data_IF_109053222136
#
_entry.id   IF_109053222136
#
_cell.length_a   1.000
_cell.length_b   1.000
_cell.length_c   1.000
_cell.angle_alpha   90.00
_cell.angle_beta   90.00
_cell.angle_gamma   90.00
#
_symmetry.space_group_name_H-M   'P 1'
#
loop_
_entity.id
_entity.type
_entity.pdbx_description
1 polymer ?
#
# COMPACT_ATOMS: atom_id res chain seq x y z
N UNK A 1 10.78 -24.33 35.53
CA UNK A 1 9.91 -23.55 34.29
C UNK A 1 10.90 -22.44 34.54
N UNK A 2 11.47 -21.88 33.64
CA UNK A 2 11.47 -20.14 33.54
C UNK A 2 10.89 -19.99 31.92
N UNK A 3 10.54 -18.59 31.95
CA UNK A 3 9.58 -17.75 30.96
C UNK A 3 11.22 -17.23 30.82
N UNK A 4 11.56 -16.78 29.08
CA UNK A 4 11.70 -15.70 28.55
C UNK A 4 13.04 -15.94 27.97
N UNK A 5 13.10 -16.39 26.77
CA UNK A 5 14.28 -15.58 26.06
C UNK A 5 13.40 -15.35 24.28
N UNK A 6 13.29 -13.99 23.68
CA UNK A 6 13.34 -13.77 22.84
C UNK A 6 14.38 -13.89 21.83
N UNK A 7 14.37 -14.87 21.34
CA UNK A 7 15.08 -15.36 20.37
C UNK A 7 15.47 -14.31 19.17
N UNK A 8 16.04 -13.45 19.22
CA UNK A 8 16.32 -12.55 17.82
C UNK A 8 17.10 -13.58 17.22
N UNK A 9 16.51 -13.76 16.00
CA UNK A 9 16.87 -14.74 14.85
C UNK A 9 17.91 -13.70 14.13
N UNK A 10 19.20 -13.50 14.24
CA UNK A 10 20.18 -13.22 13.41
C UNK A 10 20.16 -13.76 12.00
N UNK A 11 19.45 -13.95 11.26
CA UNK A 11 19.97 -14.51 9.65
C UNK A 11 20.80 -14.33 9.35
N UNK A 12 22.03 -14.09 9.65
CA UNK A 12 23.60 -13.55 9.04
C UNK A 12 23.58 -15.06 8.18
N UNK A 13 22.94 -16.26 7.97
CA UNK A 13 22.73 -17.13 6.89
C UNK A 13 22.41 -17.18 6.35
N UNK A 14 21.71 -16.78 4.90
CA UNK A 14 20.79 -17.24 4.08
C UNK A 14 19.53 -18.23 4.19
N UNK A 15 18.33 -18.35 4.02
CA UNK A 15 17.62 -19.58 4.26
C UNK A 15 18.14 -19.91 2.18
N UNK A 16 19.03 -20.93 1.99
CA UNK A 16 19.59 -21.51 1.23
C UNK A 16 18.34 -22.58 0.56
N UNK A 17 18.00 -22.77 -0.66
CA UNK A 17 16.81 -24.11 -1.10
C UNK A 17 16.54 -24.84 -0.35
N UNK A 18 15.14 -24.80 -0.03
CA UNK A 18 14.55 -25.66 0.94
C UNK A 18 14.68 -25.35 2.54
N UNK A 19 15.09 -24.41 2.80
CA UNK A 19 15.15 -24.54 4.23
C UNK A 19 13.56 -23.58 5.19
N UNK A 20 13.75 -24.22 6.02
CA UNK A 20 12.44 -23.78 6.73
C UNK A 20 12.81 -23.00 7.99
N UNK A 21 12.66 -22.13 8.52
CA UNK A 21 12.92 -20.95 9.73
C UNK A 21 11.59 -20.71 10.24
N UNK A 22 11.31 -21.26 11.72
CA UNK A 22 10.57 -20.90 12.37
C UNK A 22 11.16 -19.64 13.39
N UNK A 23 9.90 -18.30 13.96
CA UNK A 23 10.44 -17.69 14.77
C UNK A 23 9.45 -17.31 15.27
N UNK A 24 9.70 -16.26 16.50
CA UNK A 24 8.67 -15.23 17.45
C UNK A 24 8.15 -13.97 16.99
N UNK A 25 10.08 -13.48 16.55
CA UNK A 25 10.27 -11.48 16.56
C UNK A 25 11.56 -11.58 15.51
N UNK A 26 11.55 -11.11 14.88
CA UNK A 26 12.65 -10.89 13.57
C UNK A 26 12.75 -9.21 13.69
N UNK A 27 14.37 -9.19 13.82
CA UNK A 27 14.46 -7.49 13.56
C UNK A 27 15.93 -7.56 12.84
N UNK A 28 16.03 -6.58 12.08
CA UNK A 28 17.06 -6.24 11.36
C UNK A 28 17.49 -4.93 12.08
N UNK A 29 19.16 -4.15 11.94
CA UNK A 29 19.78 -3.57 12.58
C UNK A 29 20.58 -3.62 12.15
N UNK A 30 21.28 -1.94 12.37
CA UNK A 30 23.24 -1.94 12.15
C UNK A 30 24.11 -2.79 13.19
N UNK A 31 24.02 -2.76 13.89
CA UNK A 31 25.00 -3.66 15.25
C UNK A 31 24.49 -4.67 15.24
N UNK A 32 23.83 -5.72 14.68
CA UNK A 32 23.06 -6.71 15.21
C UNK A 32 23.71 -8.00 14.03
N UNK A 33 22.25 -7.17 13.04
CA UNK A 33 22.31 -8.00 11.83
C UNK A 33 21.66 -7.27 10.92
N UNK A 34 22.13 -6.66 9.84
CA UNK A 34 22.15 -5.56 8.77
C UNK A 34 21.18 -5.96 7.73
N UNK A 35 21.26 -7.40 7.72
CA UNK A 35 20.18 -8.08 6.58
C UNK A 35 19.97 -9.60 6.32
N UNK A 36 18.57 -9.60 6.06
CA UNK A 36 17.85 -10.97 6.28
C UNK A 36 17.79 -10.91 4.41
N UNK A 37 17.97 -12.37 4.05
CA UNK A 37 17.91 -13.09 2.78
C UNK A 37 16.91 -14.51 3.02
N UNK A 38 15.75 -14.40 2.12
CA UNK A 38 14.89 -15.61 1.86
C UNK A 38 15.25 -16.07 0.50
N UNK A 39 15.43 -17.27 -0.27
CA UNK A 39 16.13 -17.32 -1.40
C UNK A 39 15.79 -18.63 -1.87
N UNK A 40 15.16 -19.17 -3.13
CA UNK A 40 15.13 -20.02 -3.71
C UNK A 40 13.99 -20.50 -3.65
N UNK A 41 12.94 -21.52 -4.18
CA UNK A 41 12.02 -21.74 -4.80
C UNK A 41 11.49 -22.72 -2.75
N UNK A 42 11.02 -22.78 -2.17
CA UNK A 42 10.58 -23.89 -0.82
C UNK A 42 11.75 -23.21 0.08
N UNK A 43 12.54 -22.00 0.18
CA UNK A 43 12.99 -21.41 1.07
C UNK A 43 11.75 -20.57 2.06
N UNK A 44 11.32 -20.97 3.71
CA UNK A 44 10.37 -20.73 3.81
C UNK A 44 10.62 -19.83 5.08
N UNK A 45 9.98 -18.50 5.79
CA UNK A 45 10.63 -18.12 7.16
C UNK A 45 8.95 -17.52 7.85
N UNK A 46 8.73 -18.63 8.65
CA UNK A 46 7.28 -18.49 9.48
C UNK A 46 7.44 -18.20 10.43
N UNK A 47 7.02 -16.62 10.81
CA UNK A 47 7.10 -16.22 12.29
C UNK A 47 5.56 -16.42 12.89
N UNK A 48 5.70 -16.93 13.99
CA UNK A 48 4.37 -17.56 14.92
C UNK A 48 4.07 -16.38 15.58
N UNK A 49 2.35 -16.30 14.99
CA UNK A 49 1.80 -14.99 16.20
C UNK A 49 0.97 -15.64 17.44
N UNK A 50 1.44 -15.53 18.37
CA UNK A 50 0.46 -16.22 19.65
C UNK A 50 -0.31 -15.13 20.65
N UNK A 51 0.49 -14.29 20.56
CA UNK A 51 0.05 -13.28 21.50
C UNK A 51 0.91 -12.41 21.60
N UNK A 52 0.46 -10.65 21.60
CA UNK A 52 1.57 -9.51 21.67
C UNK A 52 2.20 -9.66 20.03
N UNK A 53 3.46 -8.42 20.71
CA UNK A 53 4.87 -8.19 19.44
C UNK A 53 5.06 -9.21 18.63
N UNK A 54 4.37 -10.32 18.80
CA UNK A 54 5.02 -11.99 18.09
C UNK A 54 4.27 -12.21 16.88
N UNK A 55 5.71 -12.59 16.18
CA UNK A 55 5.27 -12.91 14.85
C UNK A 55 5.79 -11.48 14.12
N UNK A 56 6.42 -10.66 14.19
CA UNK A 56 6.45 -9.18 13.48
C UNK A 56 8.33 -8.94 13.45
N UNK A 57 7.92 -8.54 11.85
CA UNK A 57 9.67 -8.24 11.15
C UNK A 57 9.55 -6.72 11.34
N UNK A 58 10.93 -6.32 11.70
CA UNK A 58 11.45 -5.20 11.75
C UNK A 58 12.44 -4.81 11.05
N UNK A 59 12.49 -4.26 9.55
CA UNK A 59 13.74 -3.86 8.68
C UNK A 59 14.33 -3.04 9.42
N UNK A 60 15.19 -2.69 9.78
CA UNK A 60 15.73 -1.19 10.56
C UNK A 60 15.15 -0.90 11.87
N UNK A 61 15.82 -1.47 12.75
CA UNK A 61 14.92 -1.00 13.47
C UNK A 61 15.66 0.06 14.68
N UNK A 62 17.17 0.22 14.04
CA UNK A 62 18.00 0.87 14.05
C UNK A 62 18.80 0.82 13.61
N UNK A 63 20.05 1.86 12.75
CA UNK A 63 20.71 2.44 12.10
C UNK A 63 20.09 1.94 10.48
N UNK A 64 20.77 1.55 9.42
CA UNK A 64 20.39 0.44 8.45
C UNK A 64 20.32 -0.88 8.76
N UNK A 65 19.16 -0.94 7.95
CA UNK A 65 18.27 -2.63 7.98
C UNK A 65 17.72 -2.76 6.16
N UNK A 66 18.23 -4.05 6.02
CA UNK A 66 17.57 -4.80 4.71
C UNK A 66 16.81 -5.97 4.48
N UNK A 67 16.01 -6.45 3.91
CA UNK A 67 15.33 -7.47 3.68
C UNK A 67 15.47 -8.08 2.24
N UNK A 68 15.29 -9.54 2.05
CA UNK A 68 15.34 -10.05 0.80
C UNK A 68 14.93 -10.70 0.57
N UNK A 69 13.46 -11.28 -0.45
CA UNK A 69 12.87 -12.54 -0.35
C UNK A 69 12.88 -12.39 -1.98
N UNK A 70 13.71 -13.82 -2.67
CA UNK A 70 13.71 -13.78 -4.17
C UNK A 70 13.57 -15.30 -4.59
N UNK A 71 13.75 -15.23 -5.51
CA UNK A 71 13.52 -16.54 -6.74
C UNK A 71 12.80 -17.48 -5.62
N UNK A 72 11.53 -17.25 -5.48
CA UNK A 72 10.70 -18.15 -4.80
C UNK A 72 10.44 -18.26 -3.35
N UNK A 73 11.11 -17.56 -2.53
CA UNK A 73 11.76 -17.38 -1.37
C UNK A 73 10.31 -17.46 -0.33
N UNK A 74 9.84 -17.48 0.38
CA UNK A 74 8.24 -17.22 0.92
C UNK A 74 8.71 -16.88 2.55
N UNK A 75 7.79 -15.58 2.93
CA UNK A 75 7.48 -15.35 4.33
C UNK A 75 6.42 -15.16 4.81
N UNK A 76 6.12 -15.51 5.96
CA UNK A 76 4.85 -15.32 6.42
C UNK A 76 5.24 -14.33 8.24
N UNK A 77 4.89 -13.67 8.36
CA UNK A 77 4.77 -13.07 9.19
C UNK A 77 3.48 -12.29 9.83
N UNK A 78 3.26 -11.81 11.16
CA UNK A 78 2.35 -10.81 11.66
C UNK A 78 2.22 -9.21 11.22
N UNK A 79 3.72 -8.60 11.13
CA UNK A 79 3.26 -7.76 10.49
C UNK A 79 4.67 -6.98 10.22
N UNK A 80 4.69 -6.01 9.59
CA UNK A 80 5.90 -5.61 9.00
C UNK A 80 6.35 -4.52 9.32
N UNK A 81 7.22 -4.17 9.69
CA UNK A 81 8.21 -2.62 10.19
C UNK A 81 9.00 -2.09 9.39
N UNK A 82 8.95 -1.27 8.27
CA UNK A 82 10.32 -0.66 7.86
C UNK A 82 10.76 0.52 8.08
N UNK A 83 12.17 0.92 8.35
CA UNK A 83 12.42 1.87 9.43
C UNK A 83 11.86 2.33 9.98
N UNK A 84 11.14 1.66 11.21
CA UNK A 84 10.45 2.11 12.68
C UNK A 84 11.08 1.91 13.77
N UNK A 85 12.33 2.24 13.44
CA UNK A 85 13.29 2.74 14.55
C UNK A 85 13.39 3.81 15.07
N UNK A 86 12.96 4.47 16.01
CA UNK A 86 13.06 5.17 17.27
C UNK A 86 14.14 6.65 16.76
N UNK A 87 15.56 5.67 16.60
CA UNK A 87 16.33 6.66 16.22
C UNK A 87 16.35 7.22 14.92
N UNK A 88 16.60 8.73 14.51
CA UNK A 88 16.67 9.07 13.43
C UNK A 88 17.41 8.57 11.82
N UNK A 89 18.16 7.62 12.26
CA UNK A 89 18.99 7.37 11.20
C UNK A 89 18.62 5.77 10.80
N UNK A 90 17.11 5.18 11.40
CA UNK A 90 16.24 4.05 11.17
C UNK A 90 16.33 4.43 9.49
N UNK A 91 16.81 3.39 8.79
CA UNK A 91 16.63 3.32 7.44
C UNK A 91 16.35 1.82 6.57
N UNK A 92 15.45 1.81 6.56
CA UNK A 92 14.74 0.33 6.09
C UNK A 92 15.03 -0.21 4.71
N UNK A 93 15.16 -1.32 3.99
CA UNK A 93 14.82 -1.46 2.30
C UNK A 93 14.41 -2.62 2.71
N UNK A 94 13.25 -3.31 2.11
CA UNK A 94 12.68 -4.46 1.74
C UNK A 94 12.45 -4.65 0.43
N UNK A 95 12.55 -5.96 -0.15
CA UNK A 95 12.83 -6.61 -1.81
C UNK A 95 12.11 -7.91 -1.55
N UNK A 96 11.11 -7.75 -2.62
CA UNK A 96 10.39 -9.15 -2.79
C UNK A 96 10.55 -9.22 -4.40
N UNK A 97 11.12 -10.10 -4.65
CA UNK A 97 11.66 -10.21 -6.02
C UNK A 97 11.57 -11.72 -6.48
N UNK A 98 11.07 -11.95 -8.36
CA UNK A 98 11.11 -13.08 -9.48
C UNK A 98 9.61 -13.79 -8.88
N UNK A 99 9.34 -13.95 -9.91
CA UNK A 99 7.98 -15.18 -9.51
C UNK A 99 8.11 -16.13 -8.28
N UNK A 100 6.94 -16.61 -7.33
CA UNK A 100 6.91 -17.05 -6.82
C UNK A 100 7.46 -16.52 -5.13
N UNK A 101 7.87 -15.82 -5.15
CA UNK A 101 8.56 -14.94 -4.12
C UNK A 101 7.32 -14.20 -3.33
N UNK A 102 7.00 -14.61 -2.14
CA UNK A 102 6.10 -14.05 -1.29
C UNK A 102 6.26 -13.18 0.25
N UNK A 103 5.71 -12.57 0.37
CA UNK A 103 5.55 -11.92 1.80
C UNK A 103 4.04 -11.83 2.27
N UNK A 104 3.91 -13.00 3.11
CA UNK A 104 2.11 -12.53 3.44
C UNK A 104 2.02 -12.13 4.97
N UNK A 105 1.40 -11.09 5.35
CA UNK A 105 0.86 -10.71 6.42
C UNK A 105 -0.62 -11.04 7.01
N UNK A 106 -0.66 -11.60 8.50
CA UNK A 106 -1.79 -11.76 8.66
C UNK A 106 -2.25 -11.46 10.00
N UNK A 107 -1.95 -10.25 10.11
CA UNK A 107 -2.03 -9.17 11.23
C UNK A 107 -3.43 -8.80 11.40
N UNK A 108 -4.17 -8.59 12.64
CA UNK A 108 -5.58 -7.91 12.69
C UNK A 108 -5.11 -6.78 13.04
N UNK A 109 -4.39 -6.11 13.06
CA UNK A 109 -3.94 -4.79 13.99
C UNK A 109 -4.26 -3.94 12.90
N UNK A 110 -4.40 -2.56 13.28
CA UNK A 110 -4.66 -1.17 12.02
C UNK A 110 -2.96 -1.25 11.51
N UNK A 111 -2.03 -1.32 11.93
CA UNK A 111 -0.56 -1.62 11.29
C UNK A 111 -0.14 -2.50 10.62
N UNK A 112 -0.47 -3.29 9.40
CA UNK A 112 0.40 -4.45 8.90
C UNK A 112 1.33 -3.96 8.45
N UNK A 113 1.44 -3.26 7.63
CA UNK A 113 2.77 -2.68 7.28
C UNK A 113 2.88 -1.26 7.17
N UNK A 114 3.70 -0.88 7.89
CA UNK A 114 4.34 0.49 8.53
C UNK A 114 5.71 0.86 7.99
N UNK A 115 5.72 1.50 6.97
CA UNK A 115 6.77 1.94 6.06
C UNK A 115 7.04 3.34 6.17
N UNK A 116 8.15 3.59 7.71
CA UNK A 116 8.27 5.34 8.22
C UNK A 116 9.53 6.05 7.23
N UNK A 117 10.59 5.58 7.35
CA UNK A 117 11.94 5.76 6.64
C UNK A 117 12.55 4.35 5.92
N UNK A 118 12.42 4.37 4.78
CA UNK A 118 13.19 3.46 4.10
C UNK A 118 11.98 2.82 2.41
N UNK A 119 12.08 1.77 2.11
CA UNK A 119 11.50 1.50 1.13
C UNK A 119 10.91 -0.20 1.10
N UNK A 120 9.92 -0.11 0.29
CA UNK A 120 10.01 -1.65 -0.01
C UNK A 120 9.35 -1.70 -1.54
N UNK A 121 10.11 -2.95 -2.27
CA UNK A 121 10.29 -3.14 -3.56
C UNK A 121 9.61 -4.12 -3.87
N UNK A 122 8.51 -4.09 -4.89
CA UNK A 122 7.78 -5.85 -4.77
C UNK A 122 8.04 -6.03 -6.50
N UNK A 123 8.74 -6.91 -7.22
CA UNK A 123 9.26 -7.03 -8.47
C UNK A 123 9.11 -8.27 -8.85
N UNK A 124 9.11 -8.33 -10.54
CA UNK A 124 9.60 -9.57 -10.95
C UNK A 124 8.17 -11.37 -10.75
N UNK A 125 7.28 -10.18 -10.49
CA UNK A 125 6.29 -11.18 -10.51
C UNK A 125 6.15 -11.26 -8.87
N UNK A 126 6.66 -10.91 -8.19
CA UNK A 126 6.77 -11.23 -6.53
C UNK A 126 5.29 -10.83 -5.99
N UNK A 127 4.79 -11.62 -4.96
CA UNK A 127 3.43 -10.92 -4.29
C UNK A 127 3.92 -10.59 -2.84
N UNK A 128 3.02 -9.22 -2.46
CA UNK A 128 2.96 -8.70 -1.13
C UNK A 128 1.34 -8.84 -0.71
N UNK A 129 1.36 -9.80 0.55
CA UNK A 129 0.44 -10.51 0.67
C UNK A 129 -0.39 -9.98 1.63
N UNK A 130 -1.58 -8.80 1.99
CA UNK A 130 -1.89 -8.02 2.60
C UNK A 130 -3.79 -8.78 3.25
N UNK A 131 -3.71 -9.55 2.64
CA UNK A 131 -5.32 -10.19 2.13
C UNK A 131 -6.04 -11.53 3.32
N UNK A 132 -5.19 -11.62 4.47
CA UNK A 132 -5.69 -12.29 5.53
C UNK A 132 -6.58 -11.87 6.55
N UNK A 133 -7.55 -10.81 6.89
CA UNK A 133 -8.17 -10.25 7.71
C UNK A 133 -8.60 -8.79 7.29
N UNK A 134 -9.71 -8.59 8.27
CA UNK A 134 -10.99 -7.44 7.80
C UNK A 134 -10.21 -5.86 8.02
N UNK A 135 -9.53 -5.42 8.79
CA UNK A 135 -9.11 -4.30 8.99
C UNK A 135 -7.52 -3.86 8.35
N UNK A 136 -7.24 -4.55 7.06
CA UNK A 136 -5.39 -4.52 6.62
C UNK A 136 -5.67 -3.27 6.43
N UNK A 137 -4.43 -2.45 6.66
CA UNK A 137 -4.11 -1.16 6.36
C UNK A 137 -2.65 -1.27 6.41
N UNK A 138 -2.23 -0.28 4.56
CA UNK A 138 -0.59 -0.06 4.84
C UNK A 138 -0.78 1.38 5.27
N UNK A 139 0.66 1.62 5.86
CA UNK A 139 0.77 3.40 6.01
C UNK A 139 2.33 3.66 5.65
N UNK A 140 2.37 4.64 4.70
CA UNK A 140 3.82 5.00 4.21
C UNK A 140 3.76 6.37 4.99
N UNK A 141 4.21 6.65 6.13
CA UNK A 141 4.94 7.81 6.43
C UNK A 141 4.26 8.21 8.14
N UNK A 142 3.40 7.04 8.73
CA UNK A 142 2.74 6.87 10.03
C UNK A 142 3.68 8.28 10.79
N UNK A 143 4.87 8.30 11.08
CA UNK A 143 5.80 9.40 12.20
C UNK A 143 6.50 10.05 11.06
N UNK A 144 6.39 10.70 9.83
CA UNK A 144 7.07 11.51 9.23
C UNK A 144 8.12 10.76 8.07
N UNK A 145 9.05 11.69 7.90
CA UNK A 145 10.59 11.46 7.26
C UNK A 145 10.10 10.96 5.26
N UNK A 146 10.41 9.81 4.94
CA UNK A 146 11.08 9.85 3.76
C UNK A 146 10.61 8.59 3.12
N UNK A 147 9.65 8.01 2.49
CA UNK A 147 8.98 6.57 2.11
C UNK A 147 8.87 6.30 0.66
N UNK A 148 9.26 5.24 0.25
CA UNK A 148 8.79 4.63 -0.92
C UNK A 148 8.18 3.15 -0.71
N UNK A 149 7.12 3.06 -1.35
CA UNK A 149 6.78 1.68 -2.31
C UNK A 149 6.50 1.55 -3.94
N UNK A 150 7.24 0.51 -4.57
CA UNK A 150 7.63 0.36 -5.47
C UNK A 150 6.90 -0.67 -5.85
N UNK A 151 5.66 -1.10 -6.54
CA UNK A 151 4.99 -2.61 -7.39
C UNK A 151 5.31 -2.11 -8.61
N UNK A 152 6.04 -3.15 -9.22
CA UNK A 152 6.85 -3.02 -10.48
C UNK A 152 6.85 -4.15 -11.24
N UNK A 153 6.72 -4.62 -12.49
CA UNK A 153 6.69 -5.60 -13.07
C UNK A 153 5.65 -6.46 -13.66
N UNK A 154 5.83 -7.47 -14.80
CA UNK A 154 4.55 -8.17 -14.90
C UNK A 154 4.46 -9.14 -14.02
N UNK A 155 3.01 -9.05 -13.11
CA UNK A 155 2.54 -10.32 -12.01
C UNK A 155 3.22 -9.70 -10.63
N UNK A 156 3.95 -8.19 -10.55
CA UNK A 156 4.35 -8.14 -9.49
C UNK A 156 2.67 -7.68 -8.70
N UNK A 157 2.69 -7.58 -7.32
CA UNK A 157 1.70 -7.15 -6.97
C UNK A 157 1.39 -6.94 -5.50
N UNK A 158 0.25 -5.98 -4.69
CA UNK A 158 0.09 -5.77 -3.69
C UNK A 158 -1.14 -6.58 -3.41
N UNK A 159 -1.73 -7.36 -2.46
CA UNK A 159 -2.93 -7.61 -2.34
C UNK A 159 -3.56 -7.92 -1.07
N UNK A 160 -4.77 -6.98 -1.02
CA UNK A 160 -5.50 -6.71 0.03
C UNK A 160 -6.57 -7.75 0.00
N UNK A 161 -6.84 -7.81 1.38
CA UNK A 161 -8.56 -8.50 1.12
C UNK A 161 -9.50 -8.26 1.25
N UNK A 162 -10.69 -8.64 0.16
CA UNK A 162 -12.10 -7.86 0.18
C UNK A 162 -12.66 -7.75 1.44
N UNK A 163 -12.28 -6.85 2.18
CA UNK A 163 -12.78 -6.39 3.67
C UNK A 163 -13.57 -4.88 3.38
N UNK A 164 -14.25 -4.82 4.20
CA UNK A 164 -14.54 -3.04 4.44
C UNK A 164 -13.72 -1.95 5.18
N UNK A 165 -12.61 -2.59 5.17
CA UNK A 165 -11.42 -1.48 5.87
C UNK A 165 -9.88 -2.14 5.30
N UNK A 166 -10.74 -2.36 3.79
CA UNK A 166 -8.67 -2.67 3.27
C UNK A 166 -8.46 -1.51 3.06
N UNK A 167 -7.28 -0.65 3.38
CA UNK A 167 -6.58 0.73 3.41
C UNK A 167 -5.32 0.96 2.91
N UNK A 168 -5.17 1.79 2.11
CA UNK A 168 -3.66 2.18 1.57
C UNK A 168 -3.35 4.02 2.15
N UNK A 169 -2.54 3.96 3.20
CA UNK A 169 -2.52 5.77 3.05
C UNK A 169 -1.03 6.05 2.73
N UNK A 170 -1.20 6.92 2.26
CA UNK A 170 -0.01 7.39 1.48
C UNK A 170 0.45 8.72 2.01
N UNK A 171 1.03 9.29 2.97
CA UNK A 171 1.70 10.24 3.31
C UNK A 171 1.03 11.32 4.18
N UNK A 172 1.43 10.59 5.80
CA UNK A 172 0.39 11.05 7.22
C UNK A 172 1.57 11.57 7.48
N UNK A 173 1.25 12.40 9.12
CA UNK A 173 1.79 13.55 9.95
C UNK A 173 3.15 14.10 9.35
N UNK A 174 2.87 14.65 8.32
CA UNK A 174 4.09 15.61 7.54
C UNK A 174 5.32 14.53 6.69
N UNK A 175 4.96 13.91 6.39
CA UNK A 175 5.77 12.71 5.43
C UNK A 175 5.96 13.04 4.00
N UNK A 176 6.96 12.99 3.56
CA UNK A 176 7.20 12.92 2.16
C UNK A 176 6.97 11.35 1.19
N UNK A 177 5.87 11.20 1.22
CA UNK A 177 5.47 9.35 0.48
C UNK A 177 5.15 9.41 -0.51
N UNK A 178 5.79 8.31 -1.41
CA UNK A 178 5.84 8.17 -2.72
C UNK A 178 5.23 6.43 -3.33
N UNK A 179 3.95 6.08 -3.94
CA UNK A 179 4.00 5.03 -4.15
C UNK A 179 4.02 4.92 -5.44
N UNK A 180 4.14 3.75 -6.29
CA UNK A 180 4.37 4.31 -7.89
C UNK A 180 3.74 2.12 -8.02
N UNK A 181 3.08 2.39 -9.12
CA UNK A 181 2.66 1.00 -9.40
C UNK A 181 3.17 0.83 -11.06
N UNK A 182 3.92 0.21 -11.87
CA UNK A 182 4.13 0.30 -12.95
C UNK A 182 5.33 -0.79 -13.63
N UNK A 183 4.80 -0.65 -15.08
CA UNK A 183 5.33 -1.81 -15.59
C UNK A 183 4.68 -3.33 -15.73
N UNK A 184 3.38 -3.26 -15.55
CA UNK A 184 2.55 -4.43 -15.57
C UNK A 184 2.68 -4.68 -13.82
N UNK A 185 2.57 -4.18 -12.98
CA UNK A 185 2.44 -3.86 -11.61
C UNK A 185 1.05 -3.56 -10.68
N UNK A 186 0.60 -4.38 -9.90
CA UNK A 186 -1.05 -4.25 -9.23
C UNK A 186 -0.72 -3.60 -8.00
N UNK A 187 -2.02 -3.22 -7.76
CA UNK A 187 -2.90 -3.66 -6.53
C UNK A 187 -3.95 -3.75 -6.66
N UNK A 188 -4.64 -5.24 -5.68
CA UNK A 188 -5.79 -5.74 -5.84
C UNK A 188 -6.55 -5.43 -4.68
N UNK A 189 -7.65 -5.70 -4.26
CA UNK A 189 -8.68 -5.06 -2.91
C UNK A 189 -9.04 -4.04 -2.39
N UNK A 190 -8.05 -3.53 -2.39
CA UNK A 190 -8.05 -2.13 -1.77
C UNK A 190 -9.48 -1.51 -1.80
N UNK A 191 -10.07 -1.25 -0.80
CA UNK A 191 -11.34 -0.83 -0.54
C UNK A 191 -10.78 0.79 -0.32
N UNK A 192 -10.02 1.41 0.17
CA UNK A 192 -9.72 2.83 0.57
C UNK A 192 -8.30 2.85 0.27
N UNK A 193 -7.71 4.24 -0.88
CA UNK A 193 -6.60 4.52 -0.95
C UNK A 193 -6.63 6.38 -0.74
N UNK A 194 -5.53 6.75 0.25
CA UNK A 194 -6.04 8.07 0.92
C UNK A 194 -4.57 8.34 0.42
N UNK A 195 -4.41 9.83 -0.50
CA UNK A 195 -2.94 9.99 -0.84
C UNK A 195 -3.14 11.11 -0.63
N UNK A 196 -2.02 11.59 0.58
CA UNK A 196 -1.57 13.16 1.74
C UNK A 196 -2.75 13.03 2.50
N UNK A 197 -2.01 13.50 3.68
CA UNK A 197 -2.86 13.93 4.99
C UNK A 197 -2.51 15.44 5.36
N UNK A 198 -2.88 16.09 6.16
CA UNK A 198 -2.49 16.93 7.02
C UNK A 198 -1.03 17.40 7.13
N UNK A 199 -0.51 18.50 6.65
CA UNK A 199 1.02 18.43 6.63
C UNK A 199 2.18 17.68 5.63
N UNK A 200 1.69 16.53 4.90
CA UNK A 200 2.32 15.51 4.58
C UNK A 200 2.20 15.98 2.87
N UNK A 201 3.37 15.63 2.03
CA UNK A 201 3.38 15.67 0.53
C UNK A 201 3.48 13.89 -0.17
N UNK A 202 2.56 13.81 -0.74
CA UNK A 202 2.38 12.57 -1.21
C UNK A 202 2.25 11.81 -2.82
N UNK A 203 2.99 10.95 -3.17
CA UNK A 203 2.39 11.05 -4.80
C UNK A 203 2.30 9.47 -4.66
N UNK A 204 1.01 9.61 -5.46
CA UNK A 204 0.70 8.52 -5.77
C UNK A 204 0.56 7.87 -7.82
N UNK A 205 1.40 6.99 -8.17
CA UNK A 205 1.78 6.85 -9.59
C UNK A 205 1.69 5.43 -10.08
N UNK A 206 0.51 5.49 -10.48
CA UNK A 206 -0.08 4.37 -12.11
C UNK A 206 0.51 4.42 -12.96
N UNK A 207 1.40 3.71 -13.88
CA UNK A 207 1.70 4.24 -15.42
C UNK A 207 2.57 3.09 -15.73
N UNK A 208 2.49 2.78 -17.19
CA UNK A 208 3.19 2.25 -18.43
C UNK A 208 2.07 0.69 -18.06
N UNK A 209 2.26 0.12 -19.13
CA UNK A 209 1.06 -0.61 -19.56
C UNK A 209 0.45 -1.51 -18.85
N UNK A 210 -0.57 -2.14 -19.03
CA UNK A 210 -1.09 -3.27 -17.95
C UNK A 210 -1.18 -2.73 -15.74
N UNK A 211 -0.33 -2.09 -16.23
CA UNK A 211 -0.16 -1.12 -14.63
C UNK A 211 -1.53 -1.00 -14.11
N UNK A 212 -2.17 -1.61 -12.81
CA UNK A 212 -3.49 -1.61 -12.66
C UNK A 212 -3.85 -1.47 -11.12
N UNK A 213 -4.87 -1.05 -10.42
CA UNK A 213 -5.41 -0.99 -9.04
C UNK A 213 -6.79 -1.53 -8.82
N UNK A 214 -7.16 -3.29 -8.74
CA UNK A 214 -8.49 -3.33 -8.64
C UNK A 214 -9.05 -3.15 -7.22
N UNK A 215 -9.89 -2.12 -6.94
CA UNK A 215 -10.83 -2.00 -6.00
C UNK A 215 -11.46 -3.77 -5.46
N UNK A 216 -11.66 -3.59 -4.15
CA UNK A 216 -12.35 -4.76 -3.79
C UNK A 216 -13.87 -4.78 -3.76
N UNK A 217 -14.47 -5.33 -3.50
CA UNK A 217 -16.11 -5.66 -3.75
C UNK A 217 -16.81 -4.70 -3.02
N UNK A 218 -16.47 -4.15 -1.96
CA UNK A 218 -16.97 -3.33 -0.34
C UNK A 218 -17.13 -1.92 -1.11
N UNK A 219 -16.60 -1.26 -0.99
CA UNK A 219 -16.03 0.52 -0.96
C UNK A 219 -15.18 0.43 -1.86
N UNK A 220 -15.01 1.51 -3.05
CA UNK A 220 -14.10 1.85 -4.06
C UNK A 220 -13.74 3.58 -3.96
N UNK A 221 -13.01 3.98 -2.70
CA UNK A 221 -12.52 5.42 -2.16
C UNK A 221 -11.35 6.17 -2.79
N UNK A 222 -11.39 7.01 -3.39
CA UNK A 222 -9.49 7.38 -3.53
C UNK A 222 -10.26 8.78 -3.18
N UNK A 223 -9.43 9.30 -1.89
CA UNK A 223 -9.31 10.69 -1.68
C UNK A 223 -7.61 10.90 -1.65
N UNK A 224 -7.59 12.34 -2.54
CA UNK A 224 -6.43 13.21 -2.28
C UNK A 224 -6.64 14.84 -1.74
N UNK A 225 -5.88 14.21 -0.81
CA UNK A 225 -5.54 15.86 -0.30
C UNK A 225 -3.84 16.22 -0.78
N UNK A 226 -3.33 16.80 -0.12
CA UNK A 226 -1.77 17.37 -0.32
C UNK A 226 -1.23 16.42 -1.52
N UNK A 227 -1.32 16.44 -2.31
CA UNK A 227 -0.29 15.45 -3.67
C UNK A 227 -0.69 15.42 -4.69
N UNK A 228 -0.19 14.64 -5.56
CA UNK A 228 -0.46 14.40 -6.59
C UNK A 228 -0.60 13.19 -6.94
N UNK A 229 -1.99 12.62 -7.79
CA UNK A 229 -1.82 11.21 -8.26
C UNK A 229 -2.30 11.20 -9.42
N UNK A 230 -1.38 10.25 -10.22
CA UNK A 230 -1.77 9.82 -11.85
C UNK A 230 -2.36 8.08 -11.93
N UNK A 231 -3.47 7.72 -12.42
CA UNK A 231 -3.78 6.69 -12.45
C UNK A 231 -4.73 6.44 -13.99
N UNK A 232 -4.18 5.17 -14.01
CA UNK A 232 -4.53 4.64 -14.90
C UNK A 232 -5.12 2.85 -14.39
N UNK A 233 -6.45 3.39 -14.59
CA UNK A 233 -7.30 2.10 -14.27
C UNK A 233 -8.71 2.28 -14.33
N UNK A 234 -9.48 0.77 -14.00
CA UNK A 234 -10.80 0.63 -14.56
C UNK A 234 -11.59 -0.35 -12.74
N UNK A 235 -12.12 1.29 -12.26
CA UNK A 235 -12.62 0.68 -10.92
C UNK A 235 -14.18 0.33 -11.11
N UNK A 236 -14.38 -1.11 -10.72
CA UNK A 236 -16.13 -1.81 -10.60
C UNK A 236 -16.59 -2.18 -9.44
N UNK A 237 -16.89 -1.40 -8.68
CA UNK A 237 -17.68 -1.30 -7.45
C UNK A 237 -18.89 -0.46 -6.80
N UNK A 238 -20.05 -0.70 -6.09
CA UNK A 238 -20.83 0.14 -5.30
C UNK A 238 -20.36 1.35 -5.31
N UNK A 239 -20.95 2.44 -6.02
CA UNK A 239 -20.69 3.36 -5.81
C UNK A 239 -19.47 3.77 -4.99
N UNK A 240 -18.32 3.71 -6.69
CA UNK A 240 -16.94 4.32 -6.25
C UNK A 240 -16.89 5.93 -6.14
N UNK A 241 -16.08 6.66 -5.23
CA UNK A 241 -15.81 7.72 -5.26
C UNK A 241 -14.85 8.51 -4.96
N UNK A 242 -14.40 9.33 -6.16
CA UNK A 242 -12.95 10.07 -5.92
C UNK A 242 -13.31 11.43 -5.33
N UNK A 243 -12.50 12.06 -4.39
CA UNK A 243 -12.24 12.89 -3.61
C UNK A 243 -11.21 13.79 -3.88
N UNK A 244 -11.16 14.80 -4.55
CA UNK A 244 -9.85 15.77 -4.68
C UNK A 244 -9.90 17.04 -4.12
N UNK A 245 -8.92 17.11 -3.39
CA UNK A 245 -8.93 18.68 -2.55
C UNK A 245 -10.30 18.37 -1.49
N UNK A 246 -10.63 17.20 -0.48
CA UNK A 246 -11.37 17.62 0.15
C UNK A 246 -10.69 18.16 1.42
N UNK A 247 -9.76 17.44 2.04
CA UNK A 247 -9.15 18.54 3.33
C UNK A 247 -7.78 19.13 3.01
N UNK A 248 -7.32 19.89 2.19
CA UNK A 248 -6.53 20.18 1.38
C UNK A 248 -6.14 20.19 -0.21
N UNK A 249 -5.33 21.40 -0.94
CA UNK A 249 -4.87 21.14 -1.95
C UNK A 249 -4.76 19.88 -2.47
N UNK A 250 -5.29 19.56 -3.77
CA UNK A 250 -4.97 18.33 -4.30
C UNK A 250 -5.18 18.30 -5.32
N UNK A 251 -4.14 17.21 -6.50
CA UNK A 251 -3.93 17.20 -7.88
C UNK A 251 -4.48 16.05 -8.50
N UNK A 252 -5.45 15.47 -9.13
CA UNK A 252 -5.66 14.05 -9.78
C UNK A 252 -4.81 14.54 -11.17
N UNK A 253 -3.75 13.96 -11.61
CA UNK A 253 -3.24 14.29 -13.39
C UNK A 253 -3.49 12.86 -14.04
N UNK A 254 -4.02 13.19 -15.34
CA UNK A 254 -4.44 11.60 -16.29
C UNK A 254 -3.46 12.21 -17.13
N UNK A 255 -2.22 11.29 -17.31
CA UNK A 255 -1.30 11.75 -18.77
C UNK A 255 -0.82 10.19 -19.45
N UNK A 256 -0.42 10.91 -20.09
CA UNK A 256 0.82 10.23 -21.40
C UNK A 256 -0.06 8.94 -21.91
N UNK A 257 -1.70 8.56 -21.76
CA UNK A 257 -2.70 7.48 -22.29
C UNK A 257 -3.52 6.86 -21.29
N UNK A 258 -2.49 7.40 -19.53
CA UNK A 258 -3.81 6.96 -18.43
C UNK A 258 -5.37 7.08 -19.09
N UNK A 259 -5.68 6.16 -18.11
CA UNK A 259 -7.48 6.21 -18.20
C UNK A 259 -7.87 5.71 -16.75
N UNK A 260 -8.64 6.96 -16.90
CA UNK A 260 -9.32 6.75 -15.09
C UNK A 260 -10.32 6.38 -15.43
N UNK A 261 -10.98 4.92 -15.18
CA UNK A 261 -12.43 4.92 -15.59
C UNK A 261 -13.16 4.56 -14.05
N UNK A 262 -14.44 5.29 -14.01
CA UNK A 262 -15.14 5.12 -12.50
C UNK A 262 -16.28 4.23 -13.09
N UNK A 263 -16.43 3.15 -12.71
CA UNK A 263 -17.82 2.19 -13.06
C UNK A 263 -18.94 1.85 -11.85
N UNK A 264 -19.94 2.68 -11.29
CA UNK A 264 -20.83 2.20 -10.75
C UNK A 264 -21.32 1.01 -11.19
N UNK A 265 -21.41 0.09 -10.21
CA UNK A 265 -22.07 -1.16 -10.17
C UNK A 265 -23.58 -0.96 -9.93
N UNK A 266 -25.11 -1.26 -11.14
CA UNK A 266 -25.73 -1.60 -10.45
C UNK A 266 -26.54 -1.46 -8.91
N UNK A 267 -26.90 -0.68 -8.31
CA UNK A 267 -27.41 -1.51 -6.95
C UNK A 267 -28.52 -2.71 -6.81
N UNK A 268 -28.50 -3.37 -6.33
CA UNK A 268 -28.98 -4.52 -5.92
C UNK A 268 -30.05 -4.81 -4.75
N UNK A 269 -29.94 -3.20 -4.11
CA UNK A 269 -30.99 -3.03 -3.29
C UNK A 269 -31.68 -1.58 -2.96
N UNK A 270 -32.73 -1.31 -2.26
CA UNK A 270 -33.53 0.18 -2.19
C UNK A 270 -32.95 1.25 -1.50
N UNK A 271 -31.55 1.50 -1.72
CA UNK A 271 -31.00 2.55 -0.97
C UNK A 271 -31.07 3.74 -1.21
N UNK A 272 -31.19 4.72 -0.17
CA UNK A 272 -31.46 6.45 -0.71
C UNK A 272 -30.40 6.94 -1.89
N UNK A 273 -30.76 6.82 -3.35
CA UNK A 273 -30.07 7.18 -4.29
C UNK A 273 -30.14 8.69 -4.71
N UNK A 274 -28.57 9.26 -5.38
CA UNK A 274 -28.60 10.34 -5.69
C UNK A 274 -28.54 9.40 -7.21
N UNK A 275 -29.19 9.97 -7.53
CA UNK A 275 -29.47 9.29 -9.34
C UNK A 275 -28.44 10.20 -10.33
N UNK A 276 -27.43 9.41 -10.45
CA UNK A 276 -26.75 9.84 -11.47
C UNK A 276 -25.32 9.56 -11.38
N UNK A 277 -24.11 9.65 -12.36
CA UNK A 277 -22.95 9.82 -12.52
C UNK A 277 -22.79 11.52 -12.41
N UNK A 278 -21.95 11.59 -11.73
CA UNK A 278 -21.66 13.10 -11.62
C UNK A 278 -20.34 13.72 -10.85
N UNK A 279 -19.28 14.56 -11.32
CA UNK A 279 -19.09 15.65 -11.02
C UNK A 279 -19.28 16.66 -10.52
N UNK A 280 -19.01 16.54 -8.78
CA UNK A 280 -19.46 18.08 -7.96
C UNK A 280 -18.00 18.83 -7.91
N UNK A 281 -18.22 20.23 -8.36
CA UNK A 281 -16.98 20.91 -7.70
C UNK A 281 -17.53 21.88 -6.54
N UNK A 282 -16.90 21.56 -5.25
CA UNK A 282 -17.07 22.39 -3.95
C UNK A 282 -17.90 21.89 -3.43
N UNK A 283 -17.80 20.89 -2.91
CA UNK A 283 -19.39 20.33 -1.82
C UNK A 283 -19.80 20.70 -0.95
N UNK A 284 -18.88 22.15 -0.54
CA UNK A 284 -19.44 22.38 0.86
C UNK A 284 -19.10 22.08 2.34
N UNK A 285 -18.74 20.69 2.07
CA UNK A 285 -18.22 19.86 3.31
C UNK A 285 -16.89 20.10 3.52
N UNK A 286 -15.97 21.10 4.49
CA UNK A 286 -14.61 21.28 4.95
C UNK A 286 -14.05 22.56 5.30
N UNK A 287 -12.45 22.23 5.45
CA UNK A 287 -11.60 23.37 5.52
C UNK A 287 -11.92 24.30 4.06
N UNK A 288 -11.80 25.43 3.72
CA UNK A 288 -11.32 25.96 2.49
C UNK A 288 -9.99 25.50 1.58
N UNK A 289 -10.50 24.51 1.00
CA UNK A 289 -9.34 23.76 -0.52
C UNK A 289 -9.68 23.67 -1.87
N UNK A 290 -9.02 23.26 -2.46
CA UNK A 290 -8.68 23.75 -3.83
C UNK A 290 -8.42 22.02 -4.29
N UNK A 291 -9.16 21.71 -5.43
CA UNK A 291 -9.25 20.26 -6.27
C UNK A 291 -8.78 20.82 -7.66
N UNK A 292 -7.92 20.28 -8.01
CA UNK A 292 -7.73 20.29 -9.71
C UNK A 292 -7.50 18.65 -10.03
N UNK A 293 -8.29 18.61 -11.38
CA UNK A 293 -8.37 17.19 -12.27
C UNK A 293 -7.67 17.88 -13.68
N UNK A 294 -6.62 17.10 -14.02
CA UNK A 294 -5.59 17.70 -15.26
C UNK A 294 -6.09 16.22 -16.20
N UNK A 295 -6.40 16.25 -16.85
CA UNK A 295 -6.46 15.27 -18.42
C UNK A 295 -5.57 15.82 -19.32
N UNK A 296 -4.72 15.38 -20.03
CA UNK A 296 -3.59 16.09 -20.79
C UNK A 296 -3.10 14.74 -21.66
N UNK A 297 -2.70 14.65 -22.90
CA UNK A 297 -1.70 13.98 -23.75
C UNK A 297 -2.61 13.66 -24.43
N UNK A 298 -2.11 12.57 -25.67
CA UNK A 298 -2.72 11.34 -25.93
C UNK A 298 -3.40 10.70 -25.78
N UNK A 299 -4.74 9.68 -25.84
CA UNK A 299 -5.21 8.59 -25.36
C UNK A 299 -5.68 9.00 -23.44
N UNK A 300 -5.16 10.00 -23.14
CA UNK A 300 -5.63 9.99 -21.59
C UNK A 300 -7.20 10.38 -21.68
N UNK A 301 -7.60 9.56 -20.87
CA UNK A 301 -9.41 9.68 -20.20
C UNK A 301 -9.43 9.88 -19.13
N UNK A 302 -10.58 10.50 -18.63
CA UNK A 302 -11.58 9.65 -17.37
C UNK A 302 -13.24 9.94 -17.83
N UNK A 303 -13.36 8.81 -17.38
CA UNK A 303 -14.73 7.75 -17.46
C UNK A 303 -15.20 7.76 -16.09
N UNK A 304 -16.99 8.55 -16.31
CA UNK A 304 -18.00 7.91 -15.27
C UNK A 304 -18.84 7.09 -15.77
N UNK A 305 -18.73 5.96 -15.76
CA UNK A 305 -20.23 5.14 -15.99
C UNK A 305 -20.59 4.26 -15.25
N UNK A 306 -22.03 3.55 -15.49
CA UNK A 306 -22.96 2.68 -14.23
C UNK A 306 -23.46 3.89 -13.65
N UNK A 307 -24.14 2.92 -12.70
CA UNK A 307 -24.79 3.85 -11.72
C UNK A 307 -24.02 4.07 -10.22
N UNK A 308 -24.18 5.86 -9.74
CA UNK A 308 -23.45 6.56 -9.15
C UNK A 308 -22.16 6.41 -8.70
N UNK A 309 -21.38 6.93 -9.78
CA UNK A 309 -19.72 7.10 -9.91
C UNK A 309 -19.96 8.53 -9.36
N UNK A 310 -19.21 9.16 -8.22
CA UNK A 310 -19.16 10.38 -7.88
C UNK A 310 -17.41 10.69 -8.24
N UNK A 311 -17.12 11.91 -8.58
CA UNK A 311 -15.94 12.87 -8.42
C UNK A 311 -16.25 13.84 -7.65
N UNK A 312 -15.64 14.32 -6.79
CA UNK A 312 -16.18 15.29 -5.61
C UNK A 312 -14.34 16.31 -6.04
N UNK A 313 -14.75 17.73 -6.51
CA UNK A 313 -13.08 18.37 -6.44
C UNK A 313 -13.65 19.60 -5.47
N UNK A 314 -12.66 19.97 -4.65
CA UNK A 314 -12.47 20.90 -3.53
C UNK A 314 -13.33 20.71 -2.59
N UNK A 315 -13.16 21.31 -1.51
CA UNK A 315 -13.93 20.99 0.07
C UNK A 315 -14.70 22.26 -0.01
N UNK A 316 -15.13 23.62 -0.17
CA UNK A 316 -15.51 24.54 0.14
C UNK A 316 -14.87 25.58 -0.34
N UNK A 317 -15.84 26.83 -0.41
CA UNK A 317 -15.88 27.69 -0.58
C UNK A 317 -15.02 29.21 -0.31
#
# INVERSE_FOLDING_TARGET
MPEGSSSSVCAGAGAGAGTQWSGRLLRTAASRCSSLLVDDDGSQLTLAHTTGNEGQIFVASSGRGDMTVRNGGAVNAFTLGVGNGWELDSQGSVTLDGTGSTLTLDGVDWHRLSINRGSVTVSGGALLNAAACTNAQLILGQNGGTQRLLISGAGAKLSYADTLNGGLWIGRSGATANLSVANGGAIEGVNLIQVGNTGAVASFNVSGPLSSITYGSSVADLFVGRGAVGVADNANTFNPTVNIGWSSNGVLAIRDGAALRIEGLAPTGPELFFEGAGVIAGNGWGAPSSGRIEVSGPGSKLETLGSNPFITVGGGA
#
